data_IF_420453811868
#
_entry.id   IF_420453811868
#
_cell.length_a   1.000
_cell.length_b   1.000
_cell.length_c   1.000
_cell.angle_alpha   90.00
_cell.angle_beta   90.00
_cell.angle_gamma   90.00
#
_symmetry.space_group_name_H-M   'P 1'
#
loop_
_entity.id
_entity.type
_entity.pdbx_description
1 polymer ?
#
# COMPACT_ATOMS: atom_id res chain seq x y z
N UNK A 1 -31.96 -39.55 -45.90
CA UNK A 1 -32.03 -39.21 -44.54
C UNK A 1 -31.05 -39.63 -44.13
N UNK A 2 -30.61 -38.93 -43.43
CA UNK A 2 -29.13 -38.57 -42.49
C UNK A 2 -28.65 -37.43 -42.21
N UNK A 3 -28.66 -37.84 -40.92
CA UNK A 3 -29.00 -36.42 -39.95
C UNK A 3 -27.23 -35.61 -40.24
N UNK A 4 -27.29 -34.66 -40.47
CA UNK A 4 -26.61 -33.40 -40.50
C UNK A 4 -26.57 -32.71 -38.82
N UNK A 5 -25.92 -33.45 -37.96
CA UNK A 5 -25.40 -32.71 -36.72
C UNK A 5 -24.16 -33.15 -36.09
N UNK A 6 -23.70 -31.71 -36.37
CA UNK A 6 -22.35 -31.65 -35.74
C UNK A 6 -21.49 -30.17 -36.71
N UNK A 7 -22.37 -29.29 -35.83
CA UNK A 7 -21.19 -28.01 -36.45
C UNK A 7 -21.11 -27.06 -35.66
N UNK A 8 -22.27 -26.95 -34.41
CA UNK A 8 -22.29 -25.53 -33.42
C UNK A 8 -21.74 -26.04 -31.85
N UNK A 9 -20.34 -26.51 -32.27
CA UNK A 9 -19.42 -26.04 -30.87
C UNK A 9 -18.39 -25.60 -31.52
N UNK A 10 -17.75 -24.83 -32.47
CA UNK A 10 -16.63 -24.44 -32.51
C UNK A 10 -16.98 -22.93 -32.55
N UNK A 11 -17.81 -22.14 -32.34
CA UNK A 11 -17.27 -20.47 -32.23
C UNK A 11 -17.36 -20.02 -30.91
N UNK A 12 -18.02 -20.40 -30.00
CA UNK A 12 -18.00 -20.15 -28.63
C UNK A 12 -17.06 -20.66 -27.59
N UNK A 13 -16.42 -21.19 -28.44
CA UNK A 13 -15.12 -22.10 -27.30
C UNK A 13 -13.77 -20.93 -27.54
N UNK A 14 -13.49 -20.97 -29.00
CA UNK A 14 -12.15 -19.79 -29.38
C UNK A 14 -12.27 -18.34 -28.61
N UNK A 15 -13.47 -17.53 -28.56
CA UNK A 15 -13.82 -16.70 -28.10
C UNK A 15 -13.68 -16.56 -26.29
N UNK A 16 -14.56 -17.40 -25.74
CA UNK A 16 -13.90 -18.07 -24.51
C UNK A 16 -12.65 -18.25 -23.95
N UNK A 17 -11.90 -19.34 -24.55
CA UNK A 17 -10.23 -19.62 -24.33
C UNK A 17 -9.86 -17.80 -24.85
N UNK A 18 -9.97 -17.18 -25.63
CA UNK A 18 -9.24 -15.92 -25.97
C UNK A 18 -9.36 -15.26 -24.82
N UNK A 19 -10.60 -14.87 -24.68
CA UNK A 19 -11.14 -14.00 -22.99
C UNK A 19 -10.28 -14.63 -21.65
N UNK A 20 -10.22 -15.82 -21.55
CA UNK A 20 -9.55 -16.52 -20.25
C UNK A 20 -7.95 -16.27 -20.90
N UNK A 21 -7.35 -16.51 -21.75
CA UNK A 21 -6.04 -16.12 -21.97
C UNK A 21 -5.79 -14.92 -22.00
N UNK A 22 -6.52 -13.48 -22.28
CA UNK A 22 -6.46 -12.23 -21.65
C UNK A 22 -6.39 -11.80 -19.95
N UNK A 23 -7.36 -12.58 -19.50
CA UNK A 23 -7.55 -12.24 -18.14
C UNK A 23 -6.60 -12.83 -17.06
N UNK A 24 -5.83 -14.11 -17.71
CA UNK A 24 -4.49 -14.61 -17.52
C UNK A 24 -3.25 -13.79 -17.52
N UNK A 25 -3.24 -12.95 -18.37
CA UNK A 25 -2.16 -11.91 -18.85
C UNK A 25 -2.33 -10.85 -17.74
N UNK A 26 -3.59 -10.38 -17.65
CA UNK A 26 -3.56 -9.12 -17.22
C UNK A 26 -3.19 -9.61 -15.44
N UNK A 27 -3.34 -10.53 -14.96
CA UNK A 27 -3.51 -10.56 -13.06
C UNK A 27 -2.00 -10.99 -13.79
N UNK A 28 -1.02 -11.67 -14.05
CA UNK A 28 0.32 -12.07 -14.27
C UNK A 28 0.57 -10.61 -14.47
N UNK A 29 0.40 -9.77 -14.91
CA UNK A 29 1.11 -8.40 -15.21
C UNK A 29 1.11 -7.75 -13.76
N UNK A 30 -0.66 -7.92 -13.04
CA UNK A 30 -0.30 -7.49 -11.86
C UNK A 30 0.76 -8.00 -10.59
N UNK A 31 0.77 -9.62 -10.36
CA UNK A 31 1.25 -10.30 -10.01
C UNK A 31 2.72 -9.69 -10.31
N UNK A 32 3.26 -9.65 -11.45
CA UNK A 32 5.05 -9.07 -11.74
C UNK A 32 4.75 -7.22 -11.22
N UNK A 33 4.10 -6.72 -11.50
CA UNK A 33 4.56 -5.87 -10.65
C UNK A 33 3.79 -5.53 -9.41
N UNK A 34 3.42 -5.83 -8.55
CA UNK A 34 3.23 -6.40 -7.13
C UNK A 34 4.81 -7.14 -6.52
N UNK A 35 5.41 -7.83 -7.59
CA UNK A 35 6.81 -8.42 -7.13
C UNK A 35 7.33 -7.62 -7.12
N UNK A 36 7.61 -6.66 -8.23
CA UNK A 36 8.47 -5.24 -8.47
C UNK A 36 8.54 -4.13 -7.56
N UNK A 37 6.94 -3.90 -6.85
CA UNK A 37 6.71 -2.99 -5.76
C UNK A 37 7.53 -3.64 -4.69
N UNK A 38 7.19 -4.86 -4.24
CA UNK A 38 7.56 -5.20 -2.85
C UNK A 38 9.15 -5.18 -2.76
N UNK A 39 9.91 -6.03 -4.04
CA UNK A 39 11.40 -5.57 -4.21
C UNK A 39 11.72 -3.97 -3.85
N UNK A 40 11.08 -3.40 -4.88
CA UNK A 40 11.64 -2.05 -4.54
C UNK A 40 11.04 -1.40 -3.50
N UNK A 41 9.84 -1.99 -2.63
CA UNK A 41 10.53 -1.26 -1.28
C UNK A 41 11.51 -1.67 -0.29
N UNK A 42 11.42 -3.29 -0.44
CA UNK A 42 12.73 -3.47 -0.04
C UNK A 42 14.02 -2.92 -0.08
N UNK A 43 14.76 -2.65 -1.65
CA UNK A 43 15.55 -1.63 -1.40
C UNK A 43 15.78 -0.57 -1.15
N UNK A 44 14.74 0.54 -1.27
CA UNK A 44 14.57 1.60 -0.66
C UNK A 44 15.17 1.56 0.89
N UNK A 45 14.14 0.88 1.37
CA UNK A 45 14.88 0.07 3.11
C UNK A 45 16.10 0.40 3.34
N UNK A 46 16.47 -0.81 2.93
CA UNK A 46 17.86 -1.49 3.16
C UNK A 46 18.97 0.13 2.32
N UNK A 47 18.20 0.81 1.47
CA UNK A 47 19.01 2.65 1.33
C UNK A 47 19.18 3.36 2.14
N UNK A 48 17.72 3.24 2.87
CA UNK A 48 17.49 4.32 4.47
C UNK A 48 18.18 3.83 4.81
N UNK A 49 18.22 2.56 5.33
CA UNK A 49 18.74 1.74 6.60
C UNK A 49 17.61 1.92 7.74
N UNK A 50 16.13 1.53 7.12
CA UNK A 50 14.97 2.05 8.03
C UNK A 50 14.02 0.89 7.98
N UNK A 51 13.34 0.77 8.84
CA UNK A 51 12.25 -0.45 9.04
C UNK A 51 11.19 -0.04 8.16
N UNK A 52 10.02 -1.06 8.15
CA UNK A 52 8.83 -0.74 7.13
C UNK A 52 7.73 0.91 7.75
N UNK A 53 7.88 0.20 9.39
CA UNK A 53 6.94 0.73 10.11
C UNK A 53 7.30 2.62 10.35
N UNK A 54 9.01 2.52 10.09
CA UNK A 54 9.77 3.94 10.05
C UNK A 54 9.20 4.99 8.83
N UNK A 55 9.48 3.97 7.70
CA UNK A 55 8.72 4.98 6.12
C UNK A 55 7.13 5.10 6.47
N UNK A 56 6.72 4.22 7.08
CA UNK A 56 5.02 4.52 6.97
C UNK A 56 4.83 5.94 8.07
N UNK A 57 5.62 6.05 9.32
CA UNK A 57 5.61 7.40 10.60
C UNK A 57 5.92 8.75 9.65
N UNK A 58 7.09 8.18 8.57
CA UNK A 58 7.94 9.53 7.59
C UNK A 58 6.78 9.61 6.98
N UNK A 59 6.44 9.36 6.25
CA UNK A 59 4.99 9.54 5.18
C UNK A 59 4.03 10.00 5.65
N UNK A 60 3.08 9.51 6.66
CA UNK A 60 2.13 10.35 7.75
C UNK A 60 2.40 11.08 7.85
N UNK A 61 3.82 11.56 8.58
CA UNK A 61 4.28 13.13 8.83
C UNK A 61 4.51 14.18 8.06
N UNK A 62 5.16 13.20 6.80
CA UNK A 62 5.61 14.78 6.14
C UNK A 62 3.79 15.02 4.98
N UNK A 63 2.84 13.99 4.82
CA UNK A 63 1.88 14.59 4.75
C UNK A 63 1.10 15.40 5.44
N UNK A 64 1.14 15.17 6.92
CA UNK A 64 0.55 15.46 7.77
C UNK A 64 0.82 17.38 7.72
N UNK A 65 2.04 17.67 7.47
CA UNK A 65 2.74 18.51 8.05
C UNK A 65 2.54 19.66 6.63
N UNK A 66 2.08 19.06 5.52
CA UNK A 66 1.53 19.26 4.30
C UNK A 66 0.15 20.25 4.35
N UNK A 67 -0.66 19.22 5.53
CA UNK A 67 -2.00 19.56 5.32
C UNK A 67 -1.89 20.69 6.77
N UNK A 68 -0.96 21.01 7.30
CA UNK A 68 -1.00 21.68 8.81
C UNK A 68 -0.79 21.22 9.79
N UNK A 69 -1.04 19.86 9.83
CA UNK A 69 -1.70 18.98 10.64
C UNK A 69 -0.76 18.85 11.55
N UNK A 70 -1.24 18.56 12.96
CA UNK A 70 -0.25 18.08 13.86
C UNK A 70 -0.58 16.31 14.46
N UNK A 71 0.62 15.84 14.09
CA UNK A 71 0.53 14.45 14.89
C UNK A 71 1.22 14.26 16.06
N UNK A 72 0.17 13.07 16.86
CA UNK A 72 0.48 12.96 18.16
C UNK A 72 1.36 11.19 18.69
N UNK A 73 2.01 10.97 19.12
CA UNK A 73 2.40 9.46 19.30
C UNK A 73 1.05 8.44 19.26
N UNK A 74 0.38 8.71 19.57
CA UNK A 74 -1.11 7.50 20.10
C UNK A 74 -1.89 7.71 18.77
N UNK A 75 -1.80 9.11 17.60
CA UNK A 75 -2.03 8.56 16.58
C UNK A 75 -1.20 7.65 15.93
N UNK A 76 0.43 7.96 16.00
CA UNK A 76 0.89 6.94 14.84
C UNK A 76 0.68 5.47 15.53
N UNK A 77 0.48 5.61 17.13
CA UNK A 77 0.01 4.13 17.57
C UNK A 77 -1.27 3.38 16.83
N UNK A 78 -2.29 4.27 16.29
CA UNK A 78 -3.76 3.97 15.50
C UNK A 78 -3.39 3.34 14.52
N UNK A 79 -2.76 4.75 13.32
CA UNK A 79 -2.37 4.60 12.18
C UNK A 79 -1.49 3.36 11.88
N UNK A 80 -0.35 2.83 12.51
CA UNK A 80 0.40 1.61 12.39
C UNK A 80 -0.36 0.09 12.82
N UNK A 81 -1.61 0.70 13.75
CA UNK A 81 -1.99 -0.79 14.29
C UNK A 81 -0.68 -1.37 15.29
N UNK A 82 -0.12 -0.98 15.95
CA UNK A 82 1.05 -1.65 16.66
C UNK A 82 0.59 -0.98 18.59
N UNK A 83 1.86 -1.65 19.52
CA UNK A 83 1.35 -1.31 20.83
C UNK A 83 2.08 0.30 21.18
N UNK A 84 1.49 0.70 21.79
CA UNK A 84 2.37 2.14 22.35
C UNK A 84 3.86 1.80 22.65
N UNK A 85 4.39 0.66 23.21
CA UNK A 85 5.77 0.22 23.55
C UNK A 85 6.26 0.15 22.00
N UNK A 86 5.78 -0.80 21.35
CA UNK A 86 6.43 -0.80 19.54
C UNK A 86 6.62 1.07 19.46
N UNK A 87 5.36 1.75 19.20
CA UNK A 87 5.25 3.12 18.50
C UNK A 87 6.45 4.02 19.07
N UNK A 88 6.36 3.90 20.59
CA UNK A 88 7.55 4.87 21.22
C UNK A 88 9.35 4.30 21.05
N UNK A 89 9.37 2.82 20.81
CA UNK A 89 10.43 2.42 19.99
C UNK A 89 10.93 2.77 18.18
N UNK A 90 9.95 2.43 17.74
CA UNK A 90 9.83 3.22 16.02
C UNK A 90 10.58 4.84 16.07
N UNK A 91 9.51 5.38 17.18
CA UNK A 91 10.01 6.65 17.30
C UNK A 91 10.82 7.09 17.84
N UNK A 92 12.04 6.01 18.88
CA UNK A 92 13.43 6.80 19.15
C UNK A 92 13.93 6.41 18.09
N UNK A 93 14.15 5.23 17.53
CA UNK A 93 14.97 4.93 16.15
C UNK A 93 15.02 6.13 15.40
N UNK A 94 13.77 6.80 15.01
CA UNK A 94 14.00 8.10 13.93
C UNK A 94 14.30 8.95 14.39
N UNK A 95 13.91 9.11 16.03
CA UNK A 95 14.90 10.26 16.34
C UNK A 95 16.25 10.11 16.55
N UNK A 96 17.04 9.16 17.10
CA UNK A 96 18.45 8.47 17.05
C UNK A 96 18.67 9.01 15.91
N UNK A 97 17.68 7.96 14.63
CA UNK A 97 18.55 8.74 13.24
C UNK A 97 18.61 10.00 12.57
N UNK A 98 18.18 10.97 13.56
CA UNK A 98 17.77 11.97 13.50
C UNK A 98 16.66 12.64 12.21
N UNK A 99 15.60 11.42 12.37
CA UNK A 99 14.88 11.92 11.36
C UNK A 99 13.24 12.51 11.76
N UNK A 100 13.03 12.31 12.97
CA UNK A 100 11.80 12.97 13.45
C UNK A 100 12.57 13.91 14.87
N UNK A 101 12.15 14.27 15.49
CA UNK A 101 12.29 15.87 16.56
C UNK A 101 10.32 15.24 17.41
N UNK A 102 11.30 15.36 18.92
CA UNK A 102 9.87 15.32 19.51
C UNK A 102 9.91 17.03 20.09
N UNK A 103 8.37 17.48 19.81
CA UNK A 103 8.49 18.70 20.35
C UNK A 103 7.27 18.79 21.36
N UNK A 104 6.92 20.09 22.71
CA UNK A 104 6.11 20.37 23.30
C UNK A 104 4.67 20.88 22.57
N UNK A 105 3.66 20.33 22.63
CA UNK A 105 2.60 20.52 21.75
C UNK A 105 1.90 22.55 22.44
N UNK A 106 1.74 23.28 21.23
CA UNK A 106 1.96 24.31 21.66
C UNK A 106 0.76 25.03 22.46
N UNK A 107 -0.02 24.40 22.79
CA UNK A 107 -1.18 24.56 23.66
C UNK A 107 -1.11 23.98 25.04
N UNK A 108 -0.43 22.80 24.74
CA UNK A 108 -0.63 21.97 26.20
C UNK A 108 0.81 21.33 26.21
N UNK A 109 1.21 21.68 27.58
CA UNK A 109 2.75 21.60 27.90
C UNK A 109 3.04 19.78 28.32
N UNK A 110 1.68 19.24 28.63
CA UNK A 110 2.08 18.27 28.71
C UNK A 110 1.92 16.88 27.65
N UNK A 111 1.54 17.58 26.65
CA UNK A 111 1.60 16.84 25.31
C UNK A 111 2.75 17.32 24.65
N UNK A 112 3.29 16.16 23.78
CA UNK A 112 4.45 15.90 22.61
C UNK A 112 3.52 15.78 21.32
N UNK A 113 4.48 16.14 20.16
CA UNK A 113 4.24 16.01 18.56
C UNK A 113 5.62 15.72 18.51
N UNK A 114 5.34 14.80 17.29
CA UNK A 114 6.48 13.66 16.87
C UNK A 114 6.56 15.15 15.03
N UNK A 115 7.88 15.46 14.52
CA UNK A 115 7.67 16.00 13.63
C UNK A 115 8.82 15.76 12.88
N UNK A 116 8.57 15.57 11.03
CA UNK A 116 9.71 14.69 10.51
C UNK A 116 10.75 15.85 10.47
N UNK A 117 12.00 15.75 10.50
CA UNK A 117 13.09 17.01 10.25
C UNK A 117 13.15 17.10 8.89
N UNK A 118 14.12 18.57 8.18
CA UNK A 118 13.81 19.08 6.92
C UNK A 118 14.84 17.97 6.06
N UNK A 119 15.66 16.85 6.82
CA UNK A 119 16.71 16.03 6.35
C UNK A 119 15.42 14.77 5.87
N UNK A 120 14.81 14.41 6.99
CA UNK A 120 13.90 13.35 6.52
C UNK A 120 12.91 13.97 4.87
N UNK A 121 12.61 15.12 5.15
CA UNK A 121 11.87 15.33 4.09
C UNK A 121 12.83 15.53 2.76
N UNK A 122 13.51 16.00 2.62
CA UNK A 122 14.94 15.59 1.82
C UNK A 122 15.18 14.51 1.20
N UNK A 123 15.46 13.65 2.61
CA UNK A 123 16.02 11.70 1.63
C UNK A 123 14.55 11.03 1.50
N UNK A 124 12.94 11.32 2.27
CA UNK A 124 12.08 10.63 1.57
C UNK A 124 11.55 11.04 0.19
N UNK A 125 11.95 12.70 0.03
CA UNK A 125 12.10 12.85 -1.24
C UNK A 125 12.22 12.65 -2.72
N UNK A 126 13.79 12.67 -2.27
CA UNK A 126 14.87 12.02 -3.05
C UNK A 126 14.27 10.89 -3.27
N UNK A 127 14.36 9.56 -2.32
CA UNK A 127 14.07 8.21 -2.63
C UNK A 127 13.12 7.68 -3.28
N UNK A 128 11.66 8.37 -2.52
CA UNK A 128 10.25 8.18 -2.91
C UNK A 128 9.75 8.92 -3.83
N UNK A 129 10.15 10.10 -4.23
CA UNK A 129 10.12 11.71 -5.00
C UNK A 129 10.59 10.50 -6.59
N UNK A 130 12.23 10.39 -6.56
CA UNK A 130 12.57 9.99 -7.85
C UNK A 130 11.71 8.64 -8.42
N UNK A 131 11.46 7.57 -7.34
CA UNK A 131 10.79 6.63 -7.59
C UNK A 131 9.25 6.64 -8.48
N UNK A 132 8.38 7.78 -7.74
CA UNK A 132 7.07 8.00 -7.79
C UNK A 132 7.02 9.01 -9.06
N UNK A 133 8.51 9.39 -9.85
CA UNK A 133 8.96 10.55 -10.80
C UNK A 133 8.83 9.52 -12.04
N UNK A 134 9.83 8.15 -11.97
CA UNK A 134 9.79 7.04 -12.57
C UNK A 134 7.96 6.83 -12.73
N UNK A 135 7.60 6.24 -11.91
CA UNK A 135 6.19 5.87 -11.93
C UNK A 135 5.40 6.84 -12.47
N UNK A 136 5.15 7.80 -12.52
CA UNK A 136 4.37 8.88 -13.63
C UNK A 136 5.19 8.76 -14.54
N UNK A 137 5.75 9.05 -15.09
CA UNK A 137 6.61 9.41 -16.34
C UNK A 137 6.26 7.90 -16.94
N UNK A 138 5.84 6.86 -16.62
CA UNK A 138 6.00 5.84 -17.66
C UNK A 138 4.20 5.43 -17.48
N UNK A 139 2.98 6.75 -16.83
CA UNK A 139 1.51 6.62 -17.03
C UNK A 139 0.95 7.80 -18.02
N UNK A 140 2.17 8.87 -17.59
CA UNK A 140 1.69 10.66 -17.92
C UNK A 140 1.65 10.65 -19.31
N UNK A 141 1.73 9.91 -20.18
CA UNK A 141 1.10 10.17 -21.88
C UNK A 141 0.43 8.84 -22.32
N UNK A 142 -0.46 7.86 -21.45
CA UNK A 142 -1.36 7.41 -21.52
C UNK A 142 -2.54 8.08 -21.75
N UNK A 143 -3.51 7.64 -22.98
CA UNK A 143 -4.54 8.34 -23.49
C UNK A 143 -5.98 8.21 -22.29
N UNK A 144 -6.56 9.63 -22.05
CA UNK A 144 -7.89 9.26 -21.38
C UNK A 144 -8.59 7.78 -21.16
N UNK A 145 -8.54 7.32 -22.41
CA UNK A 145 -9.30 5.81 -22.81
C UNK A 145 -8.71 4.61 -22.31
N UNK A 146 -7.35 4.76 -22.30
CA UNK A 146 -6.30 4.07 -21.66
C UNK A 146 -5.83 3.88 -19.99
N UNK A 147 -6.30 5.15 -19.46
CA UNK A 147 -6.15 5.56 -18.30
C UNK A 147 -7.51 4.90 -17.39
N UNK A 148 -8.76 5.48 -18.08
CA UNK A 148 -9.97 4.93 -17.75
C UNK A 148 -9.84 3.64 -17.68
N UNK A 149 -9.63 2.45 -18.40
CA UNK A 149 -9.43 1.18 -18.39
C UNK A 149 -8.30 0.29 -17.56
N UNK A 150 -7.51 0.96 -17.39
CA UNK A 150 -6.39 1.08 -16.16
C UNK A 150 -6.91 0.83 -14.86
N UNK A 151 -7.37 2.06 -14.58
CA UNK A 151 -8.10 2.41 -13.16
C UNK A 151 -8.83 1.56 -12.54
N UNK A 152 -10.06 1.41 -13.78
CA UNK A 152 -11.06 0.42 -13.85
C UNK A 152 -11.15 -0.72 -13.45
N UNK A 153 -9.74 -1.65 -13.66
CA UNK A 153 -9.17 -2.46 -13.45
C UNK A 153 -8.90 -2.71 -12.55
N UNK A 154 -7.76 -1.77 -12.24
CA UNK A 154 -7.26 -1.73 -10.32
C UNK A 154 -8.30 -2.03 -9.46
N UNK A 155 -9.26 -1.18 -9.46
CA UNK A 155 -10.26 -0.70 -8.93
C UNK A 155 -11.32 -2.26 -8.49
N UNK A 156 -11.56 -2.95 -9.39
CA UNK A 156 -12.37 -4.29 -9.16
C UNK A 156 -11.35 -5.07 -9.10
N UNK A 157 -10.00 -5.18 -9.28
CA UNK A 157 -9.11 -5.82 -8.39
C UNK A 157 -8.51 -5.70 -7.20
N UNK A 158 -8.68 -4.45 -6.82
CA UNK A 158 -8.98 -4.08 -5.11
C UNK A 158 -9.73 -4.52 -4.35
N UNK A 159 -10.98 -4.33 -5.04
CA UNK A 159 -12.17 -4.78 -4.37
C UNK A 159 -12.42 -6.00 -4.40
N UNK A 160 -12.18 -7.21 -5.08
CA UNK A 160 -11.96 -8.71 -5.64
C UNK A 160 -10.93 -8.98 -4.26
N UNK A 161 -9.93 -8.70 -3.67
CA UNK A 161 -9.03 -8.81 -2.62
C UNK A 161 -9.49 -8.40 -1.43
N UNK A 162 -10.04 -7.19 -1.27
CA UNK A 162 -10.64 -6.65 -0.38
C UNK A 162 -11.53 -7.60 0.49
N UNK A 163 -12.51 -8.45 -0.42
CA UNK A 163 -13.16 -9.09 0.08
C UNK A 163 -13.14 -10.37 0.67
N UNK A 164 -11.61 -11.21 0.50
CA UNK A 164 -11.21 -12.46 0.83
C UNK A 164 -10.61 -12.10 2.59
N UNK A 165 -10.56 -10.84 2.83
CA UNK A 165 -10.31 -11.31 4.54
C UNK A 165 -11.65 -11.16 5.34
N UNK A 166 -12.81 -11.60 5.39
CA UNK A 166 -13.92 -11.35 6.48
C UNK A 166 -14.41 -13.55 6.22
N UNK A 167 -12.83 -13.63 7.12
CA UNK A 167 -13.23 -14.82 7.84
C UNK A 167 -13.71 -14.39 9.18
N UNK A 168 -15.21 -14.47 9.78
CA UNK A 168 -15.56 -14.58 10.98
C UNK A 168 -14.65 -15.37 11.39
N UNK A 169 -13.97 -14.72 12.76
CA UNK A 169 -13.51 -15.36 13.73
C UNK A 169 -14.15 -16.38 14.58
N UNK A 170 -14.69 -17.68 14.23
CA UNK A 170 -15.29 -18.24 14.94
C UNK A 170 -14.76 -18.79 15.89
N UNK A 171 -15.66 -18.06 16.87
CA UNK A 171 -15.72 -18.11 18.50
C UNK A 171 -15.20 -19.73 19.14
N UNK A 172 -13.87 -19.91 19.18
CA UNK A 172 -13.12 -21.12 20.06
C UNK A 172 -13.16 -20.55 21.43
N UNK A 173 -14.96 -20.82 22.13
CA UNK A 173 -14.88 -20.90 23.54
C UNK A 173 -15.59 -21.95 23.98
N UNK A 174 -15.73 -22.77 22.97
CA UNK A 174 -16.13 -23.89 23.90
C UNK A 174 -15.88 -25.29 23.83
N UNK A 175 -15.16 -24.91 25.13
CA UNK A 175 -15.32 -27.03 26.14
C UNK A 175 -14.20 -26.13 27.64
N UNK A 176 -14.87 -25.53 27.81
CA UNK A 176 -15.06 -25.71 29.78
C UNK A 176 -16.51 -25.57 30.58
N UNK A 177 -16.99 -26.91 30.58
CA UNK A 177 -17.90 -26.60 31.65
C UNK A 177 -18.54 -28.10 32.08
N UNK A 178 -18.64 -28.49 32.95
CA UNK A 178 -19.04 -28.24 34.38
C UNK A 178 -17.74 -28.83 35.31
#
# INVERSE_FOLDING_TARGET
MEHAQTDSRYWYGATEAGQRQRAVEVLQAFRLYRAAEVAMRRRTRDSMSMGENELLVLRYLLKAAREDRQVTPSELTRYLGVSTASTTAIIDRLERSKHVVRVPHPTDRRSVRVVATARSDEEVRATLGDMHGRMMAAVIDMTPEESAAVVSCLSRLQEAVDRVDAHPAEDDASDVLP
#
